data_IF_948788583853
#
_entry.id   IF_948788583853
#
_cell.length_a   1.000
_cell.length_b   1.000
_cell.length_c   1.000
_cell.angle_alpha   90.00
_cell.angle_beta   90.00
_cell.angle_gamma   90.00
#
_symmetry.space_group_name_H-M   'P 1'
#
loop_
_entity.id
_entity.type
_entity.pdbx_description
1 polymer ?
#
# COMPACT_ATOMS: atom_id res chain seq x y z
N UNK A 1 5.86 -12.21 2.47
CA UNK A 1 6.63 -11.48 3.42
C UNK A 1 6.44 -9.79 3.44
N UNK A 2 5.75 -9.19 3.91
CA UNK A 2 5.27 -7.30 4.04
C UNK A 2 6.75 -6.94 4.16
N UNK A 3 7.36 -6.61 3.13
CA UNK A 3 8.52 -5.79 3.30
C UNK A 3 8.43 -4.49 2.95
N UNK A 4 8.02 -3.57 4.05
CA UNK A 4 8.27 -2.36 4.06
C UNK A 4 9.89 -1.91 4.29
N UNK A 5 10.36 -1.14 3.15
CA UNK A 5 11.94 -0.83 3.07
C UNK A 5 11.79 0.91 3.16
N UNK A 6 12.98 1.50 3.87
CA UNK A 6 13.74 2.66 3.87
C UNK A 6 12.48 4.04 4.23
N UNK A 7 13.52 4.46 5.58
CA UNK A 7 12.76 5.54 6.31
C UNK A 7 12.71 5.63 7.75
N UNK A 8 14.33 6.21 8.05
CA UNK A 8 14.24 5.67 10.22
C UNK A 8 13.09 4.59 10.54
N UNK A 9 13.62 3.14 10.73
CA UNK A 9 12.72 2.05 11.33
C UNK A 9 12.25 2.40 12.15
N UNK A 10 12.55 3.22 13.82
CA UNK A 10 11.42 3.18 14.31
C UNK A 10 10.26 4.16 14.21
N UNK A 11 9.68 4.65 13.62
CA UNK A 11 8.33 5.53 13.22
C UNK A 11 7.59 4.79 12.39
N UNK A 12 7.64 3.84 11.65
CA UNK A 12 7.19 3.47 10.51
C UNK A 12 6.24 2.08 10.84
N UNK A 13 4.89 2.20 10.43
CA UNK A 13 3.85 1.28 10.61
C UNK A 13 2.91 1.30 9.83
N UNK A 14 2.62 -0.06 9.63
CA UNK A 14 0.80 -0.15 8.25
C UNK A 14 0.09 -0.91 9.75
N UNK A 15 -1.30 0.03 9.68
CA UNK A 15 -2.18 -0.08 10.63
C UNK A 15 -2.23 0.02 11.66
N UNK A 16 -0.89 0.74 12.48
CA UNK A 16 -0.58 1.66 13.74
C UNK A 16 0.31 -0.06 13.99
N UNK A 17 0.62 -1.23 13.91
CA UNK A 17 1.83 -1.88 14.02
C UNK A 17 3.09 -1.84 13.52
N UNK A 18 4.53 -2.17 14.07
CA UNK A 18 5.85 -2.18 13.48
C UNK A 18 5.53 -3.82 13.20
N UNK A 19 6.52 -3.90 11.59
CA UNK A 19 6.96 -5.49 11.30
C UNK A 19 7.21 -6.26 12.47
N UNK A 20 6.50 -7.67 12.37
CA UNK A 20 6.85 -8.57 13.26
C UNK A 20 7.14 -9.91 13.06
N UNK A 21 8.08 -10.51 12.88
CA UNK A 21 7.64 -11.83 11.80
C UNK A 21 7.61 -12.80 12.89
N UNK A 22 6.95 -12.65 13.95
CA UNK A 22 6.03 -13.92 14.18
C UNK A 22 4.46 -13.59 14.25
N UNK A 23 4.35 -12.52 13.55
CA UNK A 23 2.65 -12.04 13.51
C UNK A 23 2.44 -12.31 11.57
N UNK A 24 0.61 -12.78 11.76
CA UNK A 24 0.51 -12.86 10.36
C UNK A 24 -0.64 -11.44 10.60
N UNK A 25 -0.50 -10.62 9.72
CA UNK A 25 -1.50 -9.39 9.97
C UNK A 25 -2.63 -9.30 9.20
N UNK A 26 -2.44 -9.93 7.87
CA UNK A 26 -3.92 -10.46 7.05
C UNK A 26 -3.64 -11.57 5.92
N UNK A 27 -5.35 -12.06 6.43
CA UNK A 27 -5.25 -13.42 5.57
C UNK A 27 -6.07 -13.10 4.20
N UNK A 28 -5.89 -13.95 3.01
CA UNK A 28 -6.63 -14.14 2.18
C UNK A 28 -7.00 -15.44 1.41
N UNK A 29 -8.26 -15.73 0.79
CA UNK A 29 -8.28 -17.17 0.19
C UNK A 29 -7.53 -16.78 -1.03
N UNK A 30 -6.81 -17.85 -1.70
CA UNK A 30 -6.20 -17.99 -2.92
C UNK A 30 -7.31 -18.32 -3.96
N UNK A 31 -6.83 -17.08 -4.63
CA UNK A 31 -8.15 -17.33 -6.17
C UNK A 31 -8.95 -16.46 -6.18
N UNK A 32 -9.17 -16.31 -4.39
CA UNK A 32 -10.53 -14.78 -4.43
C UNK A 32 -9.67 -13.40 -4.81
N UNK A 33 -10.78 -13.11 -5.69
CA UNK A 33 -10.19 -11.40 -5.81
C UNK A 33 -10.82 -10.43 -4.30
N UNK A 34 -9.80 -9.79 -4.22
CA UNK A 34 -10.49 -8.51 -2.89
C UNK A 34 -9.90 -7.33 -3.38
N UNK A 35 -10.51 -6.35 -2.98
CA UNK A 35 -10.10 -5.01 -3.34
C UNK A 35 -9.74 -4.40 -2.44
N UNK A 36 -8.53 -3.44 -2.26
CA UNK A 36 -7.99 -2.57 -0.76
C UNK A 36 -7.97 -1.53 -1.29
N UNK A 37 -8.31 -0.98 0.28
CA UNK A 37 -7.86 0.48 0.28
C UNK A 37 -6.70 0.76 0.47
N UNK A 38 -5.47 1.58 0.61
CA UNK A 38 -4.23 2.03 0.60
C UNK A 38 -4.48 3.41 1.24
N UNK A 39 -3.97 3.80 2.25
CA UNK A 39 -4.04 4.89 2.99
C UNK A 39 -2.93 5.62 3.55
N UNK A 40 -2.04 6.59 2.93
CA UNK A 40 -0.73 6.84 3.34
C UNK A 40 -0.98 8.03 4.13
N UNK A 41 -1.22 7.77 5.36
CA UNK A 41 -1.86 8.85 6.54
C UNK A 41 -0.30 9.36 6.75
N UNK A 42 -0.93 11.26 6.72
CA UNK A 42 0.39 12.31 7.12
C UNK A 42 0.62 12.34 8.49
N UNK A 43 1.90 11.94 8.35
CA UNK A 43 2.67 12.07 9.80
C UNK A 43 3.35 13.12 10.17
N UNK A 44 4.31 14.50 9.38
CA UNK A 44 4.59 15.50 9.69
C UNK A 44 4.39 16.55 8.98
N UNK A 45 4.69 17.57 8.58
CA UNK A 45 4.23 18.90 7.82
C UNK A 45 5.01 18.34 6.52
N UNK A 46 4.07 18.32 5.50
CA UNK A 46 4.49 18.22 3.96
C UNK A 46 4.10 16.82 3.86
N UNK A 47 4.13 15.91 4.55
CA UNK A 47 3.94 14.40 4.33
C UNK A 47 5.37 13.71 3.23
N UNK A 48 5.07 12.23 3.37
CA UNK A 48 6.04 11.65 2.60
C UNK A 48 5.18 10.84 1.55
N UNK A 49 5.69 10.44 0.07
CA UNK A 49 5.44 9.85 -0.44
C UNK A 49 5.81 8.26 -0.16
N UNK A 50 5.04 7.00 -0.42
CA UNK A 50 5.23 6.07 0.22
C UNK A 50 5.13 4.92 -1.02
N UNK A 51 6.10 4.06 -1.11
CA UNK A 51 5.72 2.92 -2.30
C UNK A 51 5.30 1.98 -1.74
N UNK A 52 3.93 1.76 -1.70
CA UNK A 52 3.14 0.41 -1.60
C UNK A 52 3.59 -0.91 -2.50
N UNK A 53 3.84 -2.00 -1.76
CA UNK A 53 4.52 -2.90 -2.81
C UNK A 53 4.11 -4.08 -1.70
N UNK A 54 3.42 -5.54 -3.08
CA UNK A 54 2.85 -6.66 -2.17
C UNK A 54 3.29 -8.00 -2.99
N UNK A 55 3.66 -8.74 -2.19
CA UNK A 55 4.62 -10.09 -2.61
C UNK A 55 3.41 -10.77 -2.95
N UNK A 56 3.45 -12.25 -4.02
CA UNK A 56 2.98 -13.25 -4.05
C UNK A 56 1.80 -12.82 -4.94
N UNK A 57 1.22 -12.01 -5.43
CA UNK A 57 0.16 -11.79 -6.63
C UNK A 57 0.04 -10.19 -7.57
N UNK A 58 -0.06 -9.85 -8.46
CA UNK A 58 -0.52 -8.83 -8.93
C UNK A 58 -1.62 -7.78 -8.74
N UNK A 59 -1.66 -6.88 -8.98
CA UNK A 59 -3.25 -5.93 -8.77
C UNK A 59 -2.87 -4.99 -9.49
N UNK A 60 -4.25 -4.24 -10.09
CA UNK A 60 -4.71 -3.13 -10.87
C UNK A 60 -5.07 -1.91 -10.04
N UNK A 61 -4.34 -0.88 -10.05
CA UNK A 61 -5.18 0.58 -9.58
C UNK A 61 -6.11 0.53 -10.08
N UNK A 62 -7.34 1.05 -9.52
CA UNK A 62 -9.35 1.24 -10.07
C UNK A 62 -8.94 2.54 -9.82
N UNK A 63 -8.57 3.24 -8.71
CA UNK A 63 -8.93 4.96 -8.44
C UNK A 63 -7.95 5.66 -7.20
N UNK A 64 -7.32 6.31 -8.19
CA UNK A 64 -6.75 7.57 -6.72
C UNK A 64 -7.46 8.80 -6.17
N UNK A 65 -7.68 8.74 -4.67
CA UNK A 65 -8.44 9.55 -4.32
C UNK A 65 -9.93 9.71 -4.61
N UNK A 66 -10.79 8.39 -5.41
CA UNK A 66 -12.29 8.34 -5.87
C UNK A 66 -12.13 7.99 -7.14
N UNK A 67 -10.97 8.84 -8.11
CA UNK A 67 -11.02 9.58 -9.15
C UNK A 67 -10.34 8.10 -10.04
N UNK A 68 -11.14 7.56 -11.35
CA UNK A 68 -10.53 6.25 -12.00
C UNK A 68 -9.18 7.04 -12.35
N UNK A 69 -8.23 5.68 -12.59
CA UNK A 69 -6.61 6.29 -12.96
C UNK A 69 -5.99 6.80 -14.80
N UNK A 70 -5.25 7.11 -14.77
CA UNK A 70 -4.82 7.68 -16.14
C UNK A 70 -4.67 5.87 -16.63
N UNK A 71 -4.49 6.02 -17.91
CA UNK A 71 -4.67 4.92 -18.87
C UNK A 71 -3.05 3.75 -18.79
N UNK A 72 -2.37 4.82 -18.11
CA UNK A 72 -0.27 4.54 -17.50
C UNK A 72 -0.62 3.82 -16.57
N UNK A 73 -1.66 3.71 -15.74
CA UNK A 73 -1.82 2.98 -14.59
C UNK A 73 -2.26 2.07 -14.10
N UNK A 74 -3.60 1.49 -14.97
CA UNK A 74 -4.42 0.91 -15.40
C UNK A 74 -3.84 -0.56 -16.02
N UNK A 75 -2.76 -0.82 -16.40
CA UNK A 75 -1.70 -2.56 -16.04
C UNK A 75 -1.72 -3.41 -15.11
N UNK A 76 -1.69 -4.36 -15.15
CA UNK A 76 -1.39 -5.11 -13.71
C UNK A 76 0.36 -4.51 -12.97
N UNK A 77 0.12 -4.65 -11.71
CA UNK A 77 1.64 -3.90 -11.09
C UNK A 77 1.72 -5.11 -9.31
N UNK A 78 2.70 -4.72 -8.97
CA UNK A 78 3.09 -5.24 -7.79
C UNK A 78 3.31 -4.06 -6.80
N UNK A 79 3.20 -2.71 -7.24
CA UNK A 79 4.53 -1.52 -6.91
C UNK A 79 3.66 -0.49 -6.80
N UNK A 80 2.96 0.29 -6.46
CA UNK A 80 2.16 1.64 -6.42
C UNK A 80 2.98 2.71 -5.41
N UNK A 81 3.48 3.99 -5.59
CA UNK A 81 3.20 5.37 -5.09
C UNK A 81 2.04 6.06 -4.45
N UNK A 82 1.84 5.74 -3.47
CA UNK A 82 1.06 6.63 -2.81
C UNK A 82 1.20 8.03 -1.96
N UNK A 83 0.85 9.26 -2.64
CA UNK A 83 1.30 10.65 -1.93
C UNK A 83 0.57 10.32 -0.50
N UNK A 84 1.39 11.40 0.44
CA UNK A 84 0.77 11.70 1.26
C UNK A 84 -0.92 12.40 1.64
N UNK A 85 -1.67 11.91 2.33
CA UNK A 85 -3.02 11.76 2.41
C UNK A 85 -3.77 11.20 0.79
N UNK A 86 -2.93 10.88 0.44
CA UNK A 86 -3.93 9.64 -0.76
C UNK A 86 -4.37 8.64 -0.33
N UNK A 87 -5.16 8.37 -0.91
CA UNK A 87 -6.04 6.94 -0.98
C UNK A 87 -5.90 6.04 -2.73
N UNK A 88 -5.61 4.98 -2.37
CA UNK A 88 -5.35 4.25 -3.70
C UNK A 88 -6.25 2.98 -3.32
N UNK A 89 -7.24 2.43 -4.59
CA UNK A 89 -7.79 1.29 -4.92
C UNK A 89 -7.50 0.50 -5.65
#
# INVERSE_FOLDING_TARGET
MYRCKFGRMNIVTINGRKFDPNRIDLRQEQGVTEVWEIYNRPYMVGGMTHPFHIEGTQFKVISRDGIEVSPNEQGLKDSVLVESGERVK
#
